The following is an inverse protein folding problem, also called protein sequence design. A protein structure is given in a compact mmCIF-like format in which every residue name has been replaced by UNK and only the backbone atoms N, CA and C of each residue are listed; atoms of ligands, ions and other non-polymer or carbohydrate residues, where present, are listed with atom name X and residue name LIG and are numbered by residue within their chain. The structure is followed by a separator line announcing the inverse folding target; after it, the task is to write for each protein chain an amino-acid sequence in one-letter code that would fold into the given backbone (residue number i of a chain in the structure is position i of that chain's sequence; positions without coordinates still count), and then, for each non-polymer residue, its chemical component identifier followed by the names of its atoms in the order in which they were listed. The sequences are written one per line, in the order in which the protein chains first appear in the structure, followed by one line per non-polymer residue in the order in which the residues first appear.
data_IF_495727080976
#
_entry.id   IF_495727080976
#
_cell.length_a   1.000
_cell.length_b   1.000
_cell.length_c   1.000
_cell.angle_alpha   90.00
_cell.angle_beta   90.00
_cell.angle_gamma   90.00
#
_symmetry.space_group_name_H-M   'P 1'
#
loop_
_entity.id
_entity.type
_entity.pdbx_description
1 polymer ?
#
# COMPACT_ATOMS: atom_id res chain seq x y z
N UNK A 1 27.83 20.63 -25.86
CA UNK A 1 29.54 20.66 -26.45
C UNK A 1 30.18 20.65 -24.61
N UNK A 2 30.41 19.37 -24.92
CA UNK A 2 31.31 19.13 -23.16
C UNK A 2 32.63 20.49 -23.04
N UNK A 3 33.08 20.72 -24.35
CA UNK A 3 34.69 21.53 -24.69
C UNK A 3 34.60 22.97 -24.44
N UNK A 4 32.92 23.59 -24.58
CA UNK A 4 32.11 24.35 -24.11
C UNK A 4 32.09 24.69 -22.62
N UNK A 5 31.80 23.52 -22.07
CA UNK A 5 31.00 23.45 -20.65
C UNK A 5 31.93 23.37 -19.77
N UNK A 6 33.25 22.87 -20.19
CA UNK A 6 34.27 22.20 -19.25
C UNK A 6 35.92 22.55 -20.17
N UNK A 7 36.13 24.30 -19.93
CA UNK A 7 36.90 24.53 -21.06
C UNK A 7 38.36 24.65 -20.89
N UNK A 8 39.04 24.37 -19.61
CA UNK A 8 40.37 23.76 -19.22
C UNK A 8 40.09 22.27 -18.82
N UNK A 9 41.58 22.00 -19.66
CA UNK A 9 41.99 20.67 -19.56
C UNK A 9 42.90 20.30 -18.22
N UNK A 10 42.82 19.42 -17.46
CA UNK A 10 43.41 18.73 -16.38
C UNK A 10 44.46 18.84 -16.61
N UNK A 11 45.73 19.23 -16.09
CA UNK A 11 46.66 18.70 -16.22
C UNK A 11 47.73 17.23 -16.02
N UNK A 12 48.56 17.17 -16.71
CA UNK A 12 49.14 15.86 -16.81
C UNK A 12 49.49 15.13 -16.08
N UNK A 13 48.87 14.27 -15.98
CA UNK A 13 48.90 12.98 -14.44
C UNK A 13 47.27 13.28 -13.86
N UNK A 14 46.81 14.83 -13.50
CA UNK A 14 46.05 14.97 -12.69
C UNK A 14 44.27 14.56 -13.01
N UNK A 15 44.30 13.76 -14.54
CA UNK A 15 43.01 13.60 -15.00
C UNK A 15 42.24 12.73 -14.00
N UNK A 16 42.83 11.63 -13.04
CA UNK A 16 41.96 11.32 -11.87
C UNK A 16 41.38 11.71 -10.93
N UNK A 17 42.65 12.95 -10.57
CA UNK A 17 42.63 13.77 -9.24
C UNK A 17 41.48 14.09 -8.55
N UNK A 18 41.20 14.27 -7.08
CA UNK A 18 39.79 14.64 -6.92
C UNK A 18 38.81 15.63 -7.20
N UNK A 19 39.84 16.54 -7.81
CA UNK A 19 39.02 17.57 -8.76
C UNK A 19 38.73 17.57 -10.13
N UNK A 20 39.65 16.81 -10.69
CA UNK A 20 39.80 16.16 -12.46
C UNK A 20 38.20 16.62 -12.81
N UNK A 21 38.31 17.34 -14.28
CA UNK A 21 36.89 17.59 -15.01
C UNK A 21 35.79 16.27 -14.79
N UNK A 22 36.68 14.99 -15.20
CA UNK A 22 35.89 13.75 -15.36
C UNK A 22 34.42 13.77 -14.18
N UNK A 23 34.69 14.07 -13.25
CA UNK A 23 34.08 13.78 -11.88
C UNK A 23 33.21 14.95 -12.13
N UNK A 24 33.13 16.04 -11.89
CA UNK A 24 32.07 17.18 -12.60
C UNK A 24 31.22 16.24 -13.96
N UNK A 25 31.91 16.32 -14.66
CA UNK A 25 30.99 15.59 -16.37
C UNK A 25 30.17 14.78 -15.87
N UNK A 26 30.41 13.91 -14.79
CA UNK A 26 30.02 12.51 -14.41
C UNK A 26 28.68 13.00 -13.47
N UNK A 27 29.25 13.90 -12.48
CA UNK A 27 28.01 14.34 -11.58
C UNK A 27 26.91 15.30 -12.30
N UNK A 28 27.38 16.08 -13.39
CA UNK A 28 26.16 16.64 -13.96
C UNK A 28 25.39 16.05 -14.98
N UNK A 29 25.52 14.53 -15.95
CA UNK A 29 25.22 13.66 -16.36
C UNK A 29 24.48 13.08 -15.58
N UNK A 30 24.86 12.61 -14.38
CA UNK A 30 24.44 11.61 -13.10
C UNK A 30 22.91 12.37 -12.53
N UNK A 31 23.11 14.09 -12.68
CA UNK A 31 22.04 15.01 -12.26
C UNK A 31 20.78 14.59 -13.01
N UNK A 32 21.13 14.62 -14.14
CA UNK A 32 20.51 14.50 -15.25
C UNK A 32 19.45 13.27 -15.46
N UNK A 33 20.14 12.48 -15.21
CA UNK A 33 19.22 11.55 -14.99
C UNK A 33 18.83 10.29 -13.71
N UNK A 34 19.48 11.40 -13.28
CA UNK A 34 18.77 11.05 -11.07
C UNK A 34 17.68 12.00 -11.21
N UNK A 35 17.57 12.86 -11.88
CA UNK A 35 16.84 13.52 -12.05
C UNK A 35 14.72 12.95 -12.75
N UNK A 36 15.38 12.95 -13.65
CA UNK A 36 14.31 12.26 -14.92
C UNK A 36 13.99 10.50 -13.92
N UNK A 37 14.53 9.84 -13.58
CA UNK A 37 14.02 8.29 -12.75
C UNK A 37 13.34 9.00 -11.50
N UNK A 38 13.90 10.29 -11.00
CA UNK A 38 13.30 10.48 -9.83
C UNK A 38 12.14 10.98 -10.05
N UNK A 39 12.21 11.71 -10.78
CA UNK A 39 10.46 12.42 -10.82
C UNK A 39 9.55 11.36 -11.54
N UNK A 40 9.62 10.50 -12.65
CA UNK A 40 8.38 9.16 -12.42
C UNK A 40 8.41 8.46 -11.71
N UNK A 41 9.32 8.18 -10.51
CA UNK A 41 9.33 7.34 -9.76
C UNK A 41 8.56 7.70 -8.53
N UNK A 42 8.58 9.41 -8.24
CA UNK A 42 8.09 10.17 -7.39
C UNK A 42 6.82 10.54 -7.90
N UNK A 43 6.02 10.81 -8.97
CA UNK A 43 4.75 11.03 -9.45
C UNK A 43 4.03 9.85 -9.67
N UNK A 44 4.38 8.32 -10.38
CA UNK A 44 3.48 7.47 -9.71
C UNK A 44 3.52 7.03 -8.16
N UNK A 45 4.51 6.83 -7.62
CA UNK A 45 4.70 6.54 -6.20
C UNK A 45 3.29 7.62 -5.53
N UNK A 46 3.57 8.85 -5.58
CA UNK A 46 1.98 9.74 -5.10
C UNK A 46 0.83 9.58 -5.74
N UNK A 47 0.85 9.50 -7.13
CA UNK A 47 -0.88 8.90 -7.75
C UNK A 47 -0.84 7.42 -6.92
N UNK A 48 -0.47 6.39 -6.75
CA UNK A 48 -0.43 5.63 -5.94
C UNK A 48 -0.86 5.56 -4.19
N UNK A 49 -0.34 6.30 -3.84
CA UNK A 49 -0.63 6.99 -2.27
C UNK A 49 -2.00 7.09 -2.43
N UNK A 50 -2.36 8.36 -3.45
CA UNK A 50 -3.56 9.26 -3.17
C UNK A 50 -4.88 8.20 -3.42
N UNK A 51 -4.12 7.03 -4.54
CA UNK A 51 -5.70 6.14 -4.89
C UNK A 51 -5.66 5.71 -3.35
N UNK A 52 -4.70 4.49 -2.90
CA UNK A 52 -4.44 3.97 -1.78
C UNK A 52 -5.21 4.39 -0.71
N UNK A 53 -4.98 4.97 -0.31
CA UNK A 53 -5.65 6.36 0.52
C UNK A 53 -7.39 6.59 0.70
N UNK A 54 -7.57 6.63 -0.60
CA UNK A 54 -8.65 7.23 -0.86
C UNK A 54 -9.76 5.66 -1.26
N UNK A 55 -9.02 4.54 -1.62
CA UNK A 55 -9.62 3.35 -1.58
C UNK A 55 -9.60 2.80 -0.28
N UNK A 56 -8.96 2.70 0.57
CA UNK A 56 -8.70 2.38 1.91
C UNK A 56 -9.81 2.90 2.60
N UNK A 57 -10.32 4.06 2.27
CA UNK A 57 -11.56 5.13 3.12
C UNK A 57 -12.53 4.49 2.45
N UNK A 58 -12.72 4.49 1.38
CA UNK A 58 -14.08 3.45 0.92
C UNK A 58 -14.32 2.01 1.19
N UNK A 59 -13.02 1.68 1.38
CA UNK A 59 -13.44 -0.13 1.42
C UNK A 59 -13.27 -0.19 2.82
N UNK A 60 -12.62 0.84 3.77
CA UNK A 60 -13.40 0.42 5.69
C UNK A 60 -14.68 0.60 5.63
N UNK A 61 -15.70 1.41 5.14
CA UNK A 61 -16.94 1.90 5.22
C UNK A 61 -17.78 -0.30 5.39
N UNK A 62 -17.56 -0.67 3.97
CA UNK A 62 -17.92 -2.22 3.30
C UNK A 62 -17.40 -3.03 4.56
N UNK A 63 -15.81 -3.35 5.01
CA UNK A 63 -15.51 -3.89 5.82
C UNK A 63 -16.72 -3.53 7.22
N UNK A 64 -16.70 -2.39 7.64
CA UNK A 64 -17.27 -1.85 8.56
C UNK A 64 -18.94 -2.74 9.15
N UNK A 65 -19.31 -1.96 8.32
CA UNK A 65 -20.27 -2.79 7.47
C UNK A 65 -20.76 -4.46 7.85
N UNK A 66 -20.11 -5.03 6.73
CA UNK A 66 -20.14 -6.73 6.59
C UNK A 66 -19.67 -7.47 8.11
N UNK A 67 -18.38 -6.59 8.56
CA UNK A 67 -18.34 -7.02 10.19
C UNK A 67 -18.87 -6.65 11.03
N UNK A 68 -20.35 -5.90 10.80
CA UNK A 68 -21.61 -5.74 11.86
C UNK A 68 -22.50 -6.80 11.27
N UNK A 69 -23.05 -7.40 10.37
CA UNK A 69 -23.77 -8.32 10.17
C UNK A 69 -23.00 -10.04 10.18
N UNK A 70 -21.54 -9.85 10.92
CA UNK A 70 -21.33 -10.87 11.19
C UNK A 70 -21.33 -10.81 12.97
N UNK A 71 -21.90 -10.14 13.82
CA UNK A 71 -22.16 -9.91 14.77
C UNK A 71 -24.08 -10.14 14.99
N UNK A 72 -24.11 -11.13 16.24
CA UNK A 72 -25.50 -10.94 16.76
C UNK A 72 -26.27 -9.83 16.85
N UNK A 73 -27.35 -9.47 15.95
CA UNK A 73 -28.04 -8.54 16.33
C UNK A 73 -29.19 -8.94 17.32
N UNK A 74 -29.05 -8.12 18.67
CA UNK A 74 -29.55 -8.19 19.92
C UNK A 74 -30.98 -8.14 20.17
N UNK A 75 -31.49 -7.25 18.57
CA UNK A 75 -33.49 -7.26 18.60
C UNK A 75 -33.74 -8.33 17.76
N UNK A 76 -33.36 -8.24 17.14
CA UNK A 76 -33.63 -9.66 16.41
C UNK A 76 -34.06 -10.76 17.23
N UNK A 77 -32.88 -11.05 17.92
CA UNK A 77 -32.55 -12.50 19.10
C UNK A 77 -33.60 -12.30 19.93
N UNK A 78 -33.75 -11.07 20.58
CA UNK A 78 -35.13 -10.86 21.40
C UNK A 78 -36.46 -10.70 21.22
N UNK A 79 -36.54 -10.47 19.77
CA UNK A 79 -37.92 -10.72 19.26
C UNK A 79 -38.09 -11.99 18.66
N UNK A 80 -36.68 -12.83 18.04
CA UNK A 80 -37.50 -14.17 18.19
C UNK A 80 -37.91 -14.88 19.27
N UNK A 81 -37.20 -14.63 20.40
CA UNK A 81 -37.76 -14.96 21.61
C UNK A 81 -38.96 -14.78 22.06
N UNK A 82 -39.65 -13.45 21.96
CA UNK A 82 -40.43 -13.26 22.84
C UNK A 82 -41.72 -13.68 21.50
N UNK A 83 -41.20 -14.01 20.23
CA UNK A 83 -42.30 -14.89 19.31
C UNK A 83 -43.00 -15.89 19.80
N UNK A 84 -41.73 -16.81 20.05
CA UNK A 84 -41.43 -18.27 20.65
C UNK A 84 -41.82 -18.25 22.09
N UNK A 85 -42.13 -17.07 23.40
CA UNK A 85 -43.20 -17.28 24.35
C UNK A 85 -44.39 -17.45 24.23
N UNK A 86 -44.84 -16.21 22.97
CA UNK A 86 -46.12 -16.09 22.39
C UNK A 86 -46.46 -17.07 22.43
N UNK A 87 -45.95 -17.73 21.13
CA UNK A 87 -46.38 -18.76 20.75
C UNK A 87 -46.60 -20.30 21.43
N UNK A 88 -45.78 -20.16 22.40
CA UNK A 88 -46.16 -21.25 23.85
C UNK A 88 -47.08 -20.64 24.67
N UNK A 89 -47.48 -19.60 25.27
CA UNK A 89 -48.73 -18.59 25.76
C UNK A 89 -49.85 -19.10 25.10
N UNK A 90 -49.79 -19.09 23.81
CA UNK A 90 -51.21 -19.16 23.46
C UNK A 90 -51.49 -20.93 22.93
N UNK A 91 -50.41 -21.82 22.76
CA UNK A 91 -50.71 -22.98 22.49
C UNK A 91 -50.61 -23.63 23.87
N UNK A 92 -50.86 -23.29 24.92
CA UNK A 92 -50.73 -23.95 26.13
C UNK A 92 -49.93 -25.03 26.55
N UNK A 93 -48.55 -24.76 25.98
CA UNK A 93 -47.86 -25.62 25.78
C UNK A 93 -46.38 -25.86 27.14
N UNK A 94 -46.69 -26.23 27.98
CA UNK A 94 -45.36 -26.48 28.86
C UNK A 94 -44.06 -26.84 28.71
N UNK A 95 -43.78 -27.40 27.43
CA UNK A 95 -42.63 -27.70 26.73
C UNK A 95 -41.67 -26.86 26.22
N UNK A 96 -41.36 -25.53 26.93
CA UNK A 96 -41.01 -24.05 26.59
C UNK A 96 -39.40 -24.97 26.60
N UNK A 97 -38.47 -25.34 25.30
CA UNK A 97 -37.22 -25.22 25.04
C UNK A 97 -36.67 -24.14 24.86
N UNK A 98 -36.54 -23.46 26.09
CA UNK A 98 -35.82 -22.15 25.74
C UNK A 98 -34.20 -22.42 25.81
N UNK A 99 -33.49 -21.61 24.72
CA UNK A 99 -32.05 -21.74 24.51
C UNK A 99 -31.24 -21.15 25.42
N UNK A 100 -30.33 -21.87 25.59
CA UNK A 100 -29.36 -21.77 26.65
C UNK A 100 -28.55 -20.25 26.33
N UNK A 101 -28.96 -19.70 25.56
CA UNK A 101 -28.00 -17.90 25.15
C UNK A 101 -29.00 -17.23 24.03
N UNK A 102 -29.36 -15.94 24.32
CA UNK A 102 -30.02 -15.60 23.12
C UNK A 102 -29.71 -15.09 21.73
N UNK A 103 -28.04 -15.98 21.86
CA UNK A 103 -27.48 -15.86 20.47
C UNK A 103 -27.53 -17.33 19.79
N UNK A 104 -27.90 -17.92 20.68
CA UNK A 104 -27.33 -19.54 20.11
C UNK A 104 -28.15 -19.99 18.90
N UNK A 105 -29.09 -19.24 18.24
CA UNK A 105 -29.48 -19.25 16.81
C UNK A 105 -28.98 -18.34 15.45
N UNK A 106 -27.95 -17.41 15.84
CA UNK A 106 -26.67 -16.77 15.45
C UNK A 106 -25.66 -18.09 15.03
N UNK A 107 -25.80 -18.04 13.46
CA UNK A 107 -24.49 -18.78 12.99
C UNK A 107 -24.59 -17.24 11.23
N UNK A 108 -23.22 -16.70 11.37
CA UNK A 108 -22.65 -16.20 10.30
C UNK A 108 -23.17 -16.93 8.48
N UNK A 109 -23.41 -16.19 8.35
CA UNK A 109 -24.14 -17.04 6.73
C UNK A 109 -22.96 -16.98 6.13
N UNK A 110 -22.18 -18.38 5.46
CA UNK A 110 -20.70 -18.65 4.84
C UNK A 110 -20.43 -17.33 3.45
N UNK A 111 -21.51 -16.59 2.88
CA UNK A 111 -21.04 -15.69 1.77
C UNK A 111 -20.67 -14.61 2.61
N UNK A 112 -21.11 -14.01 4.28
CA UNK A 112 -20.59 -13.25 5.22
C UNK A 112 -19.16 -13.54 5.22
N UNK A 113 -18.78 -14.57 5.81
CA UNK A 113 -17.27 -14.76 6.03
C UNK A 113 -16.51 -14.92 5.27
N UNK A 114 -17.01 -14.87 3.30
CA UNK A 114 -16.03 -14.61 2.60
C UNK A 114 -15.79 -13.19 2.10
N UNK A 115 -17.09 -12.82 2.40
CA UNK A 115 -17.13 -11.16 2.32
C UNK A 115 -16.37 -10.36 2.96
N UNK A 116 -16.37 -10.19 4.06
CA UNK A 116 -15.48 -9.94 5.29
C UNK A 116 -14.63 -10.15 4.98
N UNK A 117 -13.63 -11.52 4.76
CA UNK A 117 -12.62 -11.97 4.60
C UNK A 117 -11.94 -11.55 3.07
N UNK A 118 -12.74 -11.52 2.14
CA UNK A 118 -12.04 -10.87 0.59
C UNK A 118 -11.82 -9.66 0.94
N UNK A 119 -12.50 -8.37 1.28
CA UNK A 119 -12.18 -7.09 1.58
C UNK A 119 -11.41 -6.52 3.02
N UNK A 120 -11.28 -7.16 4.05
CA UNK A 120 -10.19 -7.11 4.98
C UNK A 120 -8.87 -7.46 4.39
N UNK A 121 -9.01 -8.67 3.17
CA UNK A 121 -7.69 -8.93 2.45
C UNK A 121 -7.26 -7.93 1.56
N UNK A 122 -8.17 -7.52 0.73
CA UNK A 122 -8.12 -6.09 0.00
C UNK A 122 -7.20 -5.07 0.50
N UNK A 123 -8.33 -4.68 1.85
CA UNK A 123 -7.93 -3.55 2.64
C UNK A 123 -6.42 -3.71 3.46
N UNK A 124 -6.32 -4.96 3.62
CA UNK A 124 -4.41 -4.98 4.14
C UNK A 124 -3.54 -5.14 3.33
N UNK A 125 -4.29 -5.86 1.53
CA UNK A 125 -3.21 -5.25 0.47
C UNK A 125 -3.11 -3.90 0.12
N UNK A 126 -4.25 -2.96 -0.18
CA UNK A 126 -3.93 -1.92 -0.10
C UNK A 126 -3.09 -0.88 0.92
N UNK A 127 -3.53 -0.95 2.53
CA UNK A 127 -2.68 -0.08 3.54
C UNK A 127 -1.03 -1.11 3.19
N UNK A 128 -0.53 -2.47 2.75
CA UNK A 128 0.97 -2.97 2.68
C UNK A 128 1.24 -1.60 1.17
N UNK A 129 0.44 -1.84 0.45
CA UNK A 129 0.93 -0.94 -0.90
C UNK A 129 1.31 0.60 -0.51
N UNK A 130 0.67 1.09 0.23
CA UNK A 130 0.90 2.78 0.71
C UNK A 130 2.14 2.63 1.63
N UNK A 131 2.55 1.78 2.56
CA UNK A 131 3.05 1.68 3.31
C UNK A 131 4.66 1.46 3.16
N UNK A 132 4.12 0.50 1.73
CA UNK A 132 6.14 0.44 0.97
C UNK A 132 6.00 1.41 -0.32
N UNK A 133 4.78 2.25 -0.36
CA UNK A 133 5.60 3.45 -1.34
C UNK A 133 5.97 4.55 -0.74
N UNK A 134 5.66 4.33 1.19
CA UNK A 134 6.02 5.76 1.98
C UNK A 134 7.51 5.06 1.61
N UNK A 135 7.95 4.26 2.48
CA UNK A 135 9.37 3.52 2.41
C UNK A 135 9.97 3.93 1.51
N UNK A 136 9.74 3.51 0.00
CA UNK A 136 10.79 3.91 -1.15
C UNK A 136 10.57 5.06 -1.20
N UNK A 137 9.64 6.22 -1.26
CA UNK A 137 9.80 7.85 -0.93
C UNK A 137 10.60 8.02 -0.07
N UNK A 138 10.86 7.72 1.17
CA UNK A 138 11.84 7.34 1.91
C UNK A 138 13.40 7.95 1.21
N UNK A 139 13.54 6.38 0.74
CA UNK A 139 14.99 5.90 0.09
C UNK A 139 15.25 6.88 -1.02
N UNK A 140 14.23 7.03 -1.88
CA UNK A 140 14.44 8.00 -3.02
C UNK A 140 14.71 9.77 -2.44
N UNK A 141 14.23 9.96 -0.81
CA UNK A 141 14.66 11.09 -0.34
C UNK A 141 16.31 11.52 -0.19
N UNK A 142 16.68 10.20 0.92
CA UNK A 142 17.89 10.01 1.39
C UNK A 142 18.76 9.71 0.40
N UNK A 143 18.34 8.98 -1.04
CA UNK A 143 19.39 9.08 -2.20
C UNK A 143 19.97 10.37 -2.79
N UNK A 144 18.65 11.05 -2.63
CA UNK A 144 19.50 12.47 -3.35
C UNK A 144 19.85 13.74 -2.01
N UNK A 145 19.88 13.37 -1.30
CA UNK A 145 20.66 13.86 0.20
C UNK A 145 22.05 14.62 -0.07
N UNK A 146 22.24 15.93 -0.15
CA UNK A 146 23.83 16.26 -0.75
C UNK A 146 24.26 16.61 0.36
N UNK A 147 25.34 15.59 -0.01
CA UNK A 147 26.93 16.18 0.79
C UNK A 147 27.83 17.16 0.74
N UNK A 148 27.63 17.99 0.81
CA UNK A 148 28.32 19.67 0.73
C UNK A 148 29.45 19.43 0.62
N UNK A 149 30.42 19.09 1.95
CA UNK A 149 31.88 19.03 2.24
C UNK A 149 32.69 18.22 1.31
N UNK A 150 32.14 17.78 0.59
CA UNK A 150 32.90 16.96 -0.13
C UNK A 150 33.74 17.24 -2.04
N UNK A 151 34.71 16.69 -1.80
CA UNK A 151 35.37 16.75 -3.50
C UNK A 151 34.26 16.12 -4.50
N UNK A 152 34.51 16.36 -5.43
CA UNK A 152 33.83 16.13 -6.61
C UNK A 152 34.13 14.32 -7.17
N UNK A 153 35.05 14.00 -6.58
CA UNK A 153 35.28 12.47 -6.61
C UNK A 153 34.44 11.59 -5.64
N UNK A 154 34.46 12.48 -4.52
CA UNK A 154 33.98 11.87 -3.23
C UNK A 154 32.41 11.64 -3.38
N UNK A 155 31.83 12.85 -4.51
CA UNK A 155 30.23 13.29 -4.31
C UNK A 155 29.79 12.37 -5.14
N UNK A 156 31.08 11.95 -6.63
CA UNK A 156 30.45 10.70 -7.60
C UNK A 156 30.62 9.44 -6.76
N UNK A 157 31.61 9.12 -6.57
CA UNK A 157 31.59 7.63 -5.39
C UNK A 157 30.18 7.73 -4.69
N UNK A 158 30.05 8.46 -3.26
CA UNK A 158 29.11 8.34 -3.04
C UNK A 158 27.55 8.30 -3.36
N UNK A 159 27.17 8.94 -4.72
CA UNK A 159 26.22 8.89 -5.90
C UNK A 159 26.47 7.35 -6.23
N UNK A 160 27.15 7.04 -6.29
CA UNK A 160 27.36 5.71 -7.05
C UNK A 160 27.12 4.61 -6.47
N UNK A 161 27.69 4.73 -4.89
CA UNK A 161 27.31 3.48 -4.32
C UNK A 161 25.90 3.30 -3.74
N UNK A 162 25.08 5.17 -3.47
CA UNK A 162 23.65 5.11 -3.15
C UNK A 162 22.77 4.22 -4.19
N UNK A 163 23.51 4.77 -5.73
CA UNK A 163 22.70 4.10 -6.69
C UNK A 163 22.86 2.08 -7.38
N UNK A 164 24.07 1.81 -6.82
CA UNK A 164 24.30 0.46 -6.67
C UNK A 164 23.42 0.12 -5.77
N UNK A 165 23.00 1.04 -4.27
CA UNK A 165 22.58 0.44 -3.58
C UNK A 165 21.00 0.46 -3.90
N UNK A 166 20.17 1.13 -4.27
CA UNK A 166 18.78 1.04 -4.99
C UNK A 166 19.17 -0.10 -6.27
N UNK A 167 19.77 -0.36 -6.63
CA UNK A 167 19.48 -1.47 -7.88
C UNK A 167 19.83 -3.17 -7.01
N UNK A 168 20.60 -3.05 -5.99
CA UNK A 168 20.90 -4.12 -5.14
C UNK A 168 19.95 -4.47 -4.34
N UNK A 169 19.39 -3.39 -3.82
CA UNK A 169 17.74 -3.67 -2.91
C UNK A 169 16.85 -4.23 -3.96
N UNK A 170 17.10 -3.77 -5.16
CA UNK A 170 15.31 -4.07 -6.41
C UNK A 170 14.44 -2.70 -6.06
N UNK A 171 15.00 -2.14 -5.73
CA UNK A 171 13.87 -0.60 -5.56
C UNK A 171 13.20 -0.56 -7.01
N UNK A 172 13.90 -0.67 -7.92
CA UNK A 172 12.87 -0.10 -9.48
C UNK A 172 12.09 -1.56 -9.49
N UNK A 173 12.30 -2.72 -8.81
CA UNK A 173 11.37 -3.77 -9.08
C UNK A 173 10.14 -3.76 -7.95
N UNK A 174 10.97 -3.64 -6.53
CA UNK A 174 9.42 -2.94 -5.79
C UNK A 174 8.54 -1.96 -6.27
N UNK A 175 8.83 -0.68 -6.70
CA UNK A 175 7.82 0.30 -7.56
C UNK A 175 6.85 -0.41 -8.80
N UNK A 176 7.88 -1.01 -9.38
CA UNK A 176 6.98 -1.27 -10.24
C UNK A 176 5.70 -3.08 -9.87
N UNK A 177 5.86 -3.35 -8.92
CA UNK A 177 5.10 -4.15 -8.22
C UNK A 177 4.21 -3.29 -7.66
N UNK A 178 4.27 -1.86 -6.99
CA UNK A 178 3.37 -1.18 -6.46
C UNK A 178 1.99 -1.03 -6.91
N UNK A 179 2.08 -0.77 -7.99
CA UNK A 179 0.48 -0.60 -8.92
C UNK A 179 -0.21 -2.30 -9.30
N UNK A 180 0.87 -3.39 -8.88
CA UNK A 180 -0.18 -4.60 -9.16
C UNK A 180 -0.50 -5.22 -7.82
N UNK A 181 0.09 -5.05 -6.58
CA UNK A 181 -0.44 -5.03 -5.58
C UNK A 181 -1.65 -4.60 -5.47
N UNK A 182 -1.66 -3.15 -5.47
CA UNK A 182 -2.97 -2.07 -5.65
C UNK A 182 -4.04 -2.95 -6.50
N UNK A 183 -3.67 -3.47 -8.13
CA UNK A 183 -4.72 -3.61 -8.74
C UNK A 183 -5.36 -5.31 -8.38
N UNK A 184 -4.50 -5.99 -7.60
CA UNK A 184 -4.78 -7.14 -7.05
C UNK A 184 -5.80 -6.94 -5.93
N UNK A 185 -5.47 -5.62 -4.85
CA UNK A 185 -6.41 -5.36 -4.23
C UNK A 185 -7.52 -4.90 -4.64
N UNK A 186 -7.32 -4.19 -5.52
CA UNK A 186 -8.92 -3.63 -6.48
C UNK A 186 -9.72 -4.67 -6.90
N UNK A 187 -9.28 -5.89 -7.40
CA UNK A 187 -9.95 -7.45 -7.96
C UNK A 187 -10.31 -8.20 -7.00
N UNK A 188 -9.93 -8.03 -5.51
CA UNK A 188 -10.59 -9.04 -4.71
C UNK A 188 -11.66 -7.66 -3.81
N UNK A 189 -11.67 -6.36 -4.12
CA UNK A 189 -12.62 -5.65 -3.45
C UNK A 189 -14.18 -6.05 -4.37
N UNK A 190 -13.75 -5.93 -5.78
CA UNK A 190 -15.10 -6.08 -6.99
C UNK A 190 -15.46 -7.66 -6.85
N UNK A 191 -14.51 -8.54 -6.78
CA UNK A 191 -14.87 -10.02 -6.34
C UNK A 191 -15.98 -10.16 -5.18
N UNK A 192 -15.58 -9.43 -3.96
CA UNK A 192 -16.21 -9.08 -2.49
C UNK A 192 -17.83 -8.67 -3.26
N UNK A 193 -17.74 -7.81 -3.90
CA UNK A 193 -18.80 -6.37 -4.44
C UNK A 193 -19.66 -7.06 -4.86
N UNK A 194 -19.31 -8.26 -6.18
CA UNK A 194 -20.34 -9.20 -6.72
C UNK A 194 -20.68 -9.98 -5.60
N UNK A 195 -20.02 -10.40 -4.90
CA UNK A 195 -21.21 -11.69 -4.34
C UNK A 195 -21.88 -10.80 -3.70
N UNK A 196 -21.31 -9.65 -3.03
CA UNK A 196 -22.67 -8.91 -1.87
C UNK A 196 -23.91 -8.45 -2.84
N UNK A 197 -23.54 -7.99 -4.04
CA UNK A 197 -24.60 -7.90 -4.78
C UNK A 197 -25.62 -9.45 -5.09
N UNK A 198 -25.10 -10.03 -5.48
CA UNK A 198 -25.56 -11.37 -5.53
C UNK A 198 -26.83 -11.96 -4.39
N UNK A 199 -26.25 -11.41 -2.86
CA UNK A 199 -26.88 -11.82 -2.24
C UNK A 199 -27.83 -11.20 -1.54
N UNK A 200 -27.79 -10.00 -2.06
CA UNK A 200 -28.88 -8.78 -1.97
C UNK A 200 -30.31 -8.90 -2.38
#
# INVERSE_FOLDING_TARGET
DYKARYPQPDPYGQEMSANARIWSIYLDEAADFDFNMLAEWRDTIDILLVFAGLFSAVLTTFVVQTSQNMQPDYNEASMRLLFEILKATVSNDSRISIPPSPTAFFSPSRSDEWLNSLWFVSLTLSLITALVAVLVKQWLHQYVSIVSDSSPRDRARIRHLRYAGLQTWQVPMIIGMLPVLLHASLALFFAGLAIFLFSL
#
